data_IF_996975585767
#
_entry.id   IF_996975585767
#
_cell.length_a   1.000
_cell.length_b   1.000
_cell.length_c   1.000
_cell.angle_alpha   90.00
_cell.angle_beta   90.00
_cell.angle_gamma   90.00
#
_symmetry.space_group_name_H-M   'P 1'
#
loop_
_entity.id
_entity.type
_entity.pdbx_description
1 polymer ?
#
# COMPACT_ATOMS: atom_id res chain seq x y z
N UNK A 1 2.54 21.83 -8.80
CA UNK A 1 3.51 21.45 -7.80
C UNK A 1 4.02 19.69 -7.99
N UNK A 2 3.41 19.11 -8.46
CA UNK A 2 3.29 18.02 -8.59
C UNK A 2 4.63 17.56 -9.52
N UNK A 3 3.92 18.11 -11.28
CA UNK A 3 5.08 17.88 -12.25
C UNK A 3 6.12 18.75 -12.17
N UNK A 4 6.20 20.05 -11.64
CA UNK A 4 7.34 20.89 -11.50
C UNK A 4 8.20 20.47 -10.58
N UNK A 5 8.29 19.53 -9.54
CA UNK A 5 8.77 18.73 -8.42
C UNK A 5 9.12 17.56 -8.91
N UNK A 6 9.06 17.22 -9.91
CA UNK A 6 8.92 15.57 -10.24
C UNK A 6 8.03 14.50 -9.16
N UNK A 7 7.11 14.76 -9.24
CA UNK A 7 6.45 13.81 -8.15
C UNK A 7 6.49 14.33 -6.45
N UNK A 8 5.61 14.16 -5.88
CA UNK A 8 5.65 14.69 -4.91
C UNK A 8 5.15 13.28 -3.49
N UNK A 9 5.00 12.33 -3.82
CA UNK A 9 4.69 11.45 -2.64
C UNK A 9 6.37 10.33 -3.25
N UNK A 10 7.16 10.46 -1.97
CA UNK A 10 8.49 8.98 -1.83
C UNK A 10 7.70 8.00 -1.70
N UNK A 11 8.58 6.79 -2.65
CA UNK A 11 8.56 5.22 -2.65
C UNK A 11 10.28 5.45 -2.31
N UNK A 12 10.19 4.61 -0.93
CA UNK A 12 12.18 4.10 -1.32
C UNK A 12 11.60 2.73 -1.27
N UNK A 13 12.99 1.92 -2.13
CA UNK A 13 13.23 1.15 -2.22
C UNK A 13 14.72 0.52 -1.54
N UNK A 14 14.49 -0.17 -0.57
CA UNK A 14 15.82 -0.78 -0.29
C UNK A 14 16.32 -2.29 -0.22
N UNK A 15 17.44 -2.33 -0.50
CA UNK A 15 18.15 -3.38 -1.43
C UNK A 15 19.18 -3.96 -0.75
N UNK A 16 18.99 -5.14 -0.32
CA UNK A 16 20.27 -5.93 0.89
C UNK A 16 20.77 -6.64 -0.32
N UNK A 17 22.44 -7.03 -0.19
CA UNK A 17 23.51 -7.21 -0.50
C UNK A 17 22.85 -8.65 -0.55
N UNK A 18 23.49 -9.70 -1.88
CA UNK A 18 23.41 -11.28 -2.32
C UNK A 18 24.21 -11.45 -1.12
N UNK A 19 23.21 -12.77 -0.37
CA UNK A 19 23.70 -14.14 0.34
C UNK A 19 25.45 -13.91 -0.02
N UNK A 20 26.45 -13.65 0.59
CA UNK A 20 27.79 -14.56 0.35
C UNK A 20 27.73 -15.90 0.72
N UNK A 21 27.04 -16.58 0.94
CA UNK A 21 27.05 -17.95 0.91
C UNK A 21 26.28 -18.50 -0.32
N UNK A 22 25.30 -17.99 -1.04
CA UNK A 22 24.76 -18.19 -2.17
C UNK A 22 25.51 -18.69 -3.11
N UNK A 23 25.29 -19.74 -3.67
CA UNK A 23 26.01 -20.16 -4.94
C UNK A 23 25.36 -19.51 -6.24
N UNK A 24 26.04 -18.35 -6.74
CA UNK A 24 26.30 -17.41 -7.89
C UNK A 24 25.49 -18.05 -8.98
N UNK A 25 24.39 -17.81 -9.35
CA UNK A 25 23.43 -18.39 -10.33
C UNK A 25 24.52 -18.73 -11.73
N UNK A 26 24.76 -19.88 -12.26
CA UNK A 26 25.51 -19.68 -13.72
C UNK A 26 27.02 -19.98 -13.95
N UNK A 27 27.82 -20.56 -12.65
CA UNK A 27 28.72 -20.92 -12.21
C UNK A 27 28.43 -22.21 -11.27
N UNK A 28 28.32 -23.55 -12.69
CA UNK A 28 28.91 -24.69 -11.88
C UNK A 28 30.29 -24.59 -11.04
N UNK A 29 30.12 -25.23 -9.71
CA UNK A 29 31.17 -25.35 -9.50
C UNK A 29 32.12 -26.63 -10.23
N UNK A 30 32.93 -26.18 -11.07
CA UNK A 30 33.99 -26.89 -11.13
C UNK A 30 34.43 -27.55 -9.86
N UNK A 31 34.48 -28.53 -9.30
CA UNK A 31 35.01 -29.63 -8.38
C UNK A 31 36.46 -29.12 -8.71
N UNK A 32 36.86 -28.69 -7.54
CA UNK A 32 38.32 -28.44 -7.50
C UNK A 32 38.81 -29.93 -7.64
N UNK A 33 38.72 -30.82 -8.20
CA UNK A 33 39.46 -32.08 -7.74
C UNK A 33 41.38 -31.52 -7.94
N UNK A 34 41.29 -30.67 -6.77
CA UNK A 34 43.18 -30.86 -6.62
C UNK A 34 43.58 -32.44 -6.35
N UNK A 35 43.55 -33.09 -7.18
CA UNK A 35 44.80 -34.52 -6.54
C UNK A 35 45.98 -33.41 -6.85
N UNK A 36 47.52 -33.53 -6.04
CA UNK A 36 48.50 -33.18 -6.24
C UNK A 36 49.47 -33.28 -7.66
N UNK A 37 49.47 -32.55 -8.36
CA UNK A 37 50.36 -33.10 -9.22
C UNK A 37 51.60 -33.51 -8.77
N UNK A 38 52.19 -34.57 -9.23
CA UNK A 38 53.50 -35.17 -8.57
C UNK A 38 54.47 -34.39 -9.50
N UNK A 39 55.47 -33.06 -9.23
CA UNK A 39 56.47 -32.83 -9.31
C UNK A 39 57.44 -34.04 -9.60
N UNK A 40 57.64 -33.91 -11.13
CA UNK A 40 58.74 -35.17 -11.91
C UNK A 40 60.03 -34.15 -11.36
N UNK A 41 60.93 -35.06 -10.83
CA UNK A 41 62.32 -34.68 -10.71
C UNK A 41 63.48 -34.40 -11.73
N UNK A 42 62.21 -33.96 -12.85
CA UNK A 42 63.25 -33.54 -14.23
C UNK A 42 62.69 -31.79 -14.66
N UNK A 43 62.77 -31.08 -13.59
CA UNK A 43 62.18 -29.85 -14.44
C UNK A 43 63.46 -28.62 -14.23
N UNK A 44 64.03 -28.16 -15.52
CA UNK A 44 64.96 -27.60 -16.20
C UNK A 44 64.78 -26.04 -15.72
N UNK A 45 63.90 -26.19 -14.61
CA UNK A 45 63.44 -24.48 -14.03
C UNK A 45 63.70 -24.79 -12.61
N UNK A 46 64.02 -25.67 -11.90
CA UNK A 46 64.79 -25.87 -10.34
C UNK A 46 65.98 -24.45 -10.82
N UNK A 47 65.80 -23.87 -9.82
CA UNK A 47 66.97 -22.38 -9.61
C UNK A 47 67.60 -22.88 -8.91
N UNK A 48 68.64 -23.54 -8.81
CA UNK A 48 69.95 -23.84 -7.82
C UNK A 48 69.91 -22.98 -6.72
N UNK A 49 70.11 -23.20 -5.33
CA UNK A 49 70.30 -22.21 -4.66
C UNK A 49 71.99 -21.33 -4.51
N UNK A 50 71.95 -20.45 -5.60
CA UNK A 50 73.06 -19.66 -5.30
C UNK A 50 72.63 -18.08 -5.22
N UNK A 51 72.15 -17.56 -4.12
CA UNK A 51 72.55 -16.52 -3.24
C UNK A 51 72.66 -16.58 -1.75
N UNK A 52 73.90 -16.59 -1.64
CA UNK A 52 75.00 -16.74 -0.47
C UNK A 52 73.98 -15.49 0.49
N UNK A 53 74.16 -15.83 1.86
CA UNK A 53 74.36 -14.57 3.15
C UNK A 53 75.24 -13.79 2.52
N UNK A 54 74.74 -12.60 2.40
CA UNK A 54 75.02 -11.72 2.89
C UNK A 54 74.52 -10.56 3.31
N UNK A 55 74.61 -10.19 4.54
CA UNK A 55 74.18 -9.67 5.96
C UNK A 55 73.64 -8.03 5.24
N UNK A 56 72.47 -7.52 4.93
CA UNK A 56 71.62 -6.55 4.35
C UNK A 56 71.33 -6.11 5.93
N UNK A 57 71.20 -5.10 6.14
CA UNK A 57 71.17 -4.26 8.03
C UNK A 57 70.05 -4.49 8.17
N UNK A 58 69.49 -4.28 9.30
CA UNK A 58 68.19 -4.27 9.62
C UNK A 58 67.49 -3.43 9.90
N UNK A 59 67.97 -2.59 9.10
CA UNK A 59 67.53 -1.13 9.10
C UNK A 59 65.73 -0.47 8.28
N UNK A 60 65.88 -1.70 7.58
CA UNK A 60 64.26 -1.30 6.97
C UNK A 60 62.80 -2.32 7.73
N UNK A 61 63.60 -2.89 8.55
CA UNK A 61 62.55 -4.06 9.05
C UNK A 61 61.44 -3.25 10.12
N UNK A 62 61.84 -1.92 10.55
CA UNK A 62 60.78 -1.37 11.60
C UNK A 62 59.76 -0.66 11.10
N UNK A 63 59.73 -0.14 9.83
CA UNK A 63 59.06 0.59 8.80
C UNK A 63 57.92 -0.07 8.11
N UNK A 64 58.30 -0.95 8.19
CA UNK A 64 56.98 -2.07 7.52
C UNK A 64 56.29 -2.87 8.52
N UNK A 65 56.48 -3.01 9.77
CA UNK A 65 55.33 -2.99 10.70
C UNK A 65 54.65 -2.10 11.57
N UNK A 66 54.85 -0.94 11.16
CA UNK A 66 53.31 0.41 11.47
C UNK A 66 53.09 0.27 10.20
N UNK A 67 53.31 0.25 9.21
CA UNK A 67 52.36 0.06 7.52
C UNK A 67 51.81 -1.31 7.87
N UNK A 68 52.03 -2.07 8.25
CA UNK A 68 51.27 -3.56 8.19
C UNK A 68 50.09 -4.05 9.68
N UNK A 69 50.29 -3.18 10.20
CA UNK A 69 49.59 -2.84 11.84
C UNK A 69 48.60 -1.86 11.51
N UNK A 70 48.18 -1.43 11.13
CA UNK A 70 47.31 -0.11 10.21
C UNK A 70 46.50 -0.79 9.45
N UNK A 71 46.67 -2.14 8.73
CA UNK A 71 45.76 -2.37 7.42
C UNK A 71 44.70 -2.63 8.58
N UNK A 72 44.11 -1.44 8.71
CA UNK A 72 42.67 -2.13 9.12
C UNK A 72 41.90 -3.07 7.92
N UNK A 73 41.07 -4.12 8.80
CA UNK A 73 40.21 -4.82 8.23
C UNK A 73 39.19 -4.03 7.20
N UNK A 74 39.68 -2.87 6.18
CA UNK A 74 38.52 -2.61 5.76
C UNK A 74 37.97 -3.65 4.43
N UNK A 75 37.08 -4.13 4.46
CA UNK A 75 36.38 -4.75 3.44
C UNK A 75 35.60 -3.95 2.81
N UNK A 76 35.80 -3.62 1.49
CA UNK A 76 34.59 -2.84 0.38
C UNK A 76 33.01 -3.21 0.88
N UNK A 77 32.02 -2.84 1.10
CA UNK A 77 31.18 -2.94 1.21
C UNK A 77 30.28 -3.91 -0.77
N UNK A 78 29.35 -4.48 -0.52
CA UNK A 78 29.54 -5.13 -1.81
C UNK A 78 28.62 -4.24 -3.07
N UNK A 79 28.18 -3.09 -2.63
CA UNK A 79 27.91 -2.10 -3.48
C UNK A 79 29.08 -0.93 -4.16
N UNK A 80 30.11 -1.06 -3.24
CA UNK A 80 31.48 0.03 -3.67
C UNK A 80 32.05 -1.29 -4.47
N UNK A 81 31.43 -2.46 -5.27
CA UNK A 81 32.28 -3.50 -6.37
C UNK A 81 31.00 -2.91 -7.73
N UNK A 82 32.20 -3.37 -8.75
CA UNK A 82 31.84 -2.99 -10.02
C UNK A 82 30.57 -4.20 -10.18
N UNK A 83 30.10 -5.09 -9.39
CA UNK A 83 29.01 -6.18 -9.17
C UNK A 83 27.66 -5.45 -9.07
N UNK A 84 27.79 -4.63 -7.55
CA UNK A 84 26.81 -3.76 -7.20
C UNK A 84 26.01 -2.62 -7.67
N UNK A 85 27.45 -1.93 -8.54
CA UNK A 85 27.21 -0.55 -9.25
C UNK A 85 26.26 -0.53 -10.33
N UNK A 86 26.90 -2.31 -11.05
CA UNK A 86 25.62 -2.63 -12.12
C UNK A 86 24.69 -2.65 -11.52
N UNK A 87 24.28 -3.97 -10.38
CA UNK A 87 23.26 -4.06 -10.24
C UNK A 87 22.14 -2.78 -10.05
N UNK A 88 23.01 -2.32 -9.14
CA UNK A 88 21.93 -0.94 -8.98
C UNK A 88 21.96 0.30 -9.98
N UNK A 89 22.78 0.10 -11.08
CA UNK A 89 22.25 1.36 -12.32
C UNK A 89 21.18 0.17 -13.30
N UNK A 90 21.11 -0.79 -13.17
CA UNK A 90 19.79 -1.52 -13.44
C UNK A 90 18.58 -1.47 -12.87
N UNK A 91 18.52 -1.09 -11.40
CA UNK A 91 17.30 -1.41 -11.08
C UNK A 91 17.16 0.16 -11.38
N UNK A 92 18.22 1.23 -10.80
CA UNK A 92 18.40 2.82 -11.20
C UNK A 92 17.42 3.52 -12.30
N UNK A 93 18.23 3.03 -13.57
CA UNK A 93 17.52 2.82 -14.79
C UNK A 93 16.31 2.58 -15.14
N UNK A 94 15.55 1.46 -14.82
CA UNK A 94 14.39 0.60 -14.59
C UNK A 94 13.48 1.77 -14.56
N UNK A 95 13.39 2.13 -12.80
CA UNK A 95 12.50 2.77 -11.87
C UNK A 95 12.20 4.08 -12.89
N UNK A 96 13.60 4.95 -13.10
CA UNK A 96 13.67 6.21 -14.24
C UNK A 96 12.64 6.06 -15.85
N UNK A 97 13.05 5.29 -16.15
CA UNK A 97 11.92 5.09 -17.04
C UNK A 97 10.67 4.74 -17.06
N UNK A 98 10.21 4.30 -15.95
CA UNK A 98 8.69 4.49 -16.20
C UNK A 98 8.09 5.82 -15.88
N UNK A 99 6.84 5.86 -16.48
CA UNK A 99 6.29 7.16 -17.05
C UNK A 99 5.35 7.54 -15.32
N UNK A 100 5.20 7.08 -14.44
CA UNK A 100 4.59 6.84 -12.85
C UNK A 100 5.88 7.77 -12.13
N UNK A 101 7.18 7.58 -12.85
CA UNK A 101 8.51 8.01 -11.79
C UNK A 101 8.44 9.47 -12.29
N UNK A 102 9.13 10.23 -11.23
CA UNK A 102 9.46 11.82 -11.60
C UNK A 102 10.74 11.87 -11.72
N UNK A 103 11.53 11.57 -10.30
CA UNK A 103 12.96 11.75 -10.48
C UNK A 103 13.42 10.32 -9.33
N UNK A 104 14.28 9.33 -9.51
CA UNK A 104 14.76 8.84 -8.77
C UNK A 104 16.00 9.06 -8.14
N UNK A 105 16.75 8.75 -6.89
CA UNK A 105 17.54 9.15 -6.37
C UNK A 105 18.51 7.91 -5.77
N UNK A 106 19.61 7.68 -5.71
CA UNK A 106 20.06 6.55 -5.37
C UNK A 106 21.58 6.50 -5.43
N UNK A 107 22.69 5.76 -4.54
CA UNK A 107 24.15 5.82 -4.89
C UNK A 107 24.50 5.65 -6.39
N UNK A 108 23.64 5.32 -7.43
CA UNK A 108 24.22 5.60 -8.78
C UNK A 108 24.40 6.88 -9.19
N UNK A 109 23.31 7.61 -8.89
CA UNK A 109 23.72 9.23 -8.98
C UNK A 109 24.84 9.50 -8.17
N UNK A 110 25.10 9.31 -7.56
CA UNK A 110 26.66 9.32 -6.67
C UNK A 110 27.55 9.23 -7.18
N UNK A 111 27.38 7.85 -7.57
CA UNK A 111 28.45 7.43 -8.85
C UNK A 111 29.01 8.10 -10.18
N UNK A 112 27.27 8.21 -10.71
CA UNK A 112 27.16 8.73 -12.05
C UNK A 112 28.38 10.67 -11.80
N UNK A 113 28.10 10.98 -10.47
CA UNK A 113 28.70 12.45 -9.85
C UNK A 113 30.16 12.29 -10.40
N UNK A 114 30.12 11.22 -9.09
CA UNK A 114 32.01 11.65 -9.24
C UNK A 114 32.92 10.89 -10.32
N UNK A 115 32.23 9.82 -10.85
CA UNK A 115 32.37 9.86 -12.71
C UNK A 115 32.97 10.67 -13.08
N UNK A 116 31.74 11.35 -13.40
CA UNK A 116 32.11 12.99 -14.37
C UNK A 116 32.61 14.06 -13.79
N UNK A 117 33.30 14.11 -12.39
CA UNK A 117 34.35 14.73 -11.74
C UNK A 117 35.60 14.11 -11.88
N UNK A 118 35.86 12.81 -12.12
CA UNK A 118 37.20 12.18 -12.20
C UNK A 118 37.36 12.10 -13.91
N UNK A 119 36.54 12.51 -14.59
CA UNK A 119 36.88 12.45 -16.30
C UNK A 119 37.20 10.84 -16.66
N UNK A 120 37.08 9.85 -15.86
CA UNK A 120 37.73 8.47 -16.18
C UNK A 120 36.45 7.30 -15.76
N UNK A 121 36.70 6.20 -16.62
CA UNK A 121 35.79 4.73 -15.91
C UNK A 121 36.11 4.55 -14.73
N UNK A 122 35.41 4.25 -13.57
CA UNK A 122 35.44 4.13 -12.00
C UNK A 122 35.79 2.68 -12.47
N UNK A 123 37.04 2.06 -11.90
CA UNK A 123 37.39 0.62 -11.45
C UNK A 123 37.11 0.51 -9.94
N UNK A 124 36.75 -0.79 -10.02
CA UNK A 124 36.60 -1.53 -8.91
C UNK A 124 37.49 -0.93 -7.59
N UNK A 125 38.80 -0.76 -7.61
CA UNK A 125 39.47 -0.35 -6.87
C UNK A 125 39.06 1.49 -6.55
N UNK A 126 38.78 1.99 -7.31
CA UNK A 126 38.63 3.52 -7.17
C UNK A 126 37.58 3.41 -6.44
N UNK A 127 36.57 2.86 -6.83
CA UNK A 127 35.23 2.67 -5.77
C UNK A 127 35.35 1.90 -4.77
N UNK A 128 36.49 1.31 -3.90
CA UNK A 128 36.86 1.15 -2.77
C UNK A 128 37.44 1.90 -1.69
N UNK A 129 38.39 3.10 -2.74
CA UNK A 129 38.64 4.24 -2.34
C UNK A 129 37.64 5.58 -2.27
N UNK A 130 37.02 5.09 -3.10
CA UNK A 130 36.28 6.44 -2.61
C UNK A 130 35.06 6.26 -1.47
N UNK A 131 34.82 5.08 -1.09
CA UNK A 131 34.53 4.28 0.43
C UNK A 131 34.94 4.87 1.55
N UNK A 132 36.68 4.36 1.38
CA UNK A 132 36.90 4.84 2.35
C UNK A 132 37.81 6.29 2.21
N UNK A 133 37.81 7.15 1.59
CA UNK A 133 38.58 8.35 1.42
C UNK A 133 37.45 9.63 1.28
N UNK A 134 36.19 8.93 1.28
CA UNK A 134 35.41 10.69 1.40
C UNK A 134 35.86 11.09 2.15
N UNK A 135 35.71 12.62 2.20
CA UNK A 135 35.34 13.71 3.55
C UNK A 135 34.00 13.22 4.30
N UNK A 136 34.38 13.48 5.58
CA UNK A 136 32.86 12.88 6.33
C UNK A 136 31.78 13.77 6.45
N UNK A 137 32.00 15.06 6.02
CA UNK A 137 30.88 16.35 5.20
C UNK A 137 30.14 15.99 3.64
N UNK A 138 30.63 15.20 3.34
CA UNK A 138 30.92 14.85 1.95
C UNK A 138 29.74 13.19 1.88
N UNK A 139 30.36 12.43 2.83
CA UNK A 139 29.53 11.19 2.88
C UNK A 139 28.48 11.23 3.83
N UNK A 140 28.43 11.91 4.48
CA UNK A 140 27.14 11.95 5.52
C UNK A 140 25.67 13.28 4.03
N UNK A 141 26.26 13.86 3.68
CA UNK A 141 25.91 14.60 2.61
C UNK A 141 25.26 13.56 1.34
N UNK A 142 26.15 12.92 0.43
CA UNK A 142 25.65 12.27 -0.54
C UNK A 142 25.58 10.95 -0.38
N UNK A 143 26.46 10.13 0.53
CA UNK A 143 26.25 8.61 0.46
C UNK A 143 25.18 8.43 1.48
N UNK A 144 25.69 8.37 3.01
CA UNK A 144 24.89 8.46 3.99
C UNK A 144 22.79 8.34 3.35
N UNK A 145 22.37 9.11 2.97
CA UNK A 145 20.96 8.88 2.76
C UNK A 145 20.99 7.89 2.09
N UNK A 146 21.62 7.25 0.91
CA UNK A 146 21.12 6.13 0.28
C UNK A 146 21.98 4.75 0.24
N UNK A 147 22.71 4.87 1.48
CA UNK A 147 24.10 3.94 1.83
C UNK A 147 23.77 3.46 3.22
N UNK A 148 23.23 2.51 3.74
CA UNK A 148 23.67 2.06 5.49
C UNK A 148 25.00 1.01 5.70
N UNK A 149 25.77 1.43 6.15
CA UNK A 149 27.35 0.81 6.70
C UNK A 149 26.77 -0.34 7.65
N UNK A 150 26.01 0.04 8.25
CA UNK A 150 25.25 -0.92 9.58
C UNK A 150 24.73 -2.17 9.04
N UNK A 151 24.05 -1.63 7.65
CA UNK A 151 23.02 -3.20 7.36
C UNK A 151 23.76 -3.51 6.12
N UNK A 152 24.79 -3.29 5.32
CA UNK A 152 25.25 -2.97 4.05
C UNK A 152 23.90 -2.94 2.99
N UNK A 153 23.36 -2.24 3.39
CA UNK A 153 21.78 -1.70 2.33
C UNK A 153 21.79 -0.51 1.81
N UNK A 154 21.55 -0.54 0.47
CA UNK A 154 20.75 0.32 -0.42
C UNK A 154 20.15 1.01 -0.41
N UNK A 155 19.57 2.04 -0.26
CA UNK A 155 18.06 2.90 -0.27
C UNK A 155 18.24 3.72 -2.04
N UNK A 156 17.17 3.62 -2.77
CA UNK A 156 16.60 4.51 -3.54
C UNK A 156 15.72 4.95 -3.35
N UNK A 157 15.20 6.56 -3.38
CA UNK A 157 14.22 7.28 -3.21
C UNK A 157 13.69 7.99 -4.61
N UNK A 158 12.59 7.40 -4.73
CA UNK A 158 11.80 7.35 -5.92
C UNK A 158 10.96 8.52 -5.32
N UNK A 159 10.65 9.42 -6.47
CA UNK A 159 9.42 10.31 -5.94
C UNK A 159 8.39 9.75 -7.51
N UNK A 160 7.34 9.33 -6.85
CA UNK A 160 6.31 9.17 -7.63
C UNK A 160 4.84 10.48 -8.06
N UNK A 161 4.43 10.52 -9.46
CA UNK A 161 3.79 11.81 -9.38
C UNK A 161 2.19 11.15 -9.32
N UNK A 162 1.79 11.98 -8.36
CA UNK A 162 0.63 11.48 -7.76
C UNK A 162 -0.63 11.74 -9.02
N UNK A 163 -0.49 13.22 -9.69
CA UNK A 163 -1.61 13.40 -10.41
C UNK A 163 -1.85 12.98 -11.66
N UNK A 164 -0.80 11.69 -11.75
CA UNK A 164 -1.04 10.63 -12.88
C UNK A 164 -2.54 10.12 -12.83
N UNK A 165 -3.35 10.31 -13.79
CA UNK A 165 -4.45 9.94 -13.41
C UNK A 165 -4.70 8.31 -13.74
N UNK A 166 -3.82 7.58 -13.93
CA UNK A 166 -3.05 6.35 -14.60
C UNK A 166 -2.70 5.24 -13.21
N UNK A 167 -2.30 6.15 -11.99
CA UNK A 167 -1.25 6.00 -11.24
C UNK A 167 -2.44 5.01 -10.14
N UNK A 168 -2.11 3.78 -10.75
CA UNK A 168 -3.27 2.34 -9.88
C UNK A 168 -1.87 2.26 -8.79
N UNK A 169 -1.64 2.89 -7.08
CA UNK A 169 -0.61 2.27 -6.43
C UNK A 169 -0.43 1.04 -6.46
N UNK A 170 -1.49 -0.18 -6.36
CA UNK A 170 -1.38 -0.99 -5.79
C UNK A 170 -0.59 -2.30 -7.36
N UNK A 171 -0.85 -1.74 -8.27
CA UNK A 171 -0.60 -2.29 -9.53
C UNK A 171 1.17 -1.71 -10.22
N UNK A 172 1.30 -0.20 -9.72
CA UNK A 172 2.54 0.25 -9.72
C UNK A 172 3.48 -0.44 -8.83
N UNK A 173 3.38 -0.84 -7.62
CA UNK A 173 3.91 -1.45 -6.20
C UNK A 173 4.43 -2.67 -6.91
N UNK A 174 3.19 -3.56 -7.46
CA UNK A 174 3.24 -5.09 -7.77
C UNK A 174 4.32 -5.28 -8.87
N UNK A 175 4.21 -4.21 -10.03
CA UNK A 175 4.52 -4.13 -11.23
C UNK A 175 6.06 -3.94 -11.51
N UNK A 176 6.43 -3.10 -10.09
CA UNK A 176 7.97 -3.02 -10.00
C UNK A 176 8.54 -4.04 -9.48
N UNK A 177 7.82 -4.91 -8.50
CA UNK A 177 8.26 -5.88 -7.90
C UNK A 177 8.65 -6.82 -8.67
N UNK A 178 7.88 -6.94 -9.05
CA UNK A 178 7.71 -8.21 -10.29
C UNK A 178 8.77 -8.04 -11.16
N UNK A 179 9.14 -7.06 -11.14
CA UNK A 179 10.41 -6.49 -12.79
C UNK A 179 11.69 -6.92 -11.82
N UNK A 180 11.42 -6.65 -10.32
CA UNK A 180 12.81 -6.37 -9.79
C UNK A 180 13.14 -7.96 -9.35
N UNK A 181 12.35 -8.89 -9.28
CA UNK A 181 12.17 -10.09 -8.68
C UNK A 181 12.56 -11.27 -9.88
N UNK A 182 11.94 -10.82 -11.43
CA UNK A 182 11.91 -11.46 -12.82
C UNK A 182 12.92 -10.97 -13.67
N UNK A 183 13.21 -10.30 -14.43
CA UNK A 183 14.06 -10.15 -15.55
C UNK A 183 15.18 -8.97 -14.28
N UNK A 184 15.28 -8.74 -13.73
CA UNK A 184 16.35 -8.10 -13.11
C UNK A 184 17.00 -9.13 -11.83
N UNK A 185 16.16 -10.69 -11.63
CA UNK A 185 16.91 -11.52 -11.02
C UNK A 185 17.25 -11.67 -9.64
N UNK A 186 16.44 -10.36 -8.76
CA UNK A 186 16.49 -9.93 -7.21
C UNK A 186 16.13 -11.07 -6.61
N UNK A 187 16.65 -11.85 -5.31
CA UNK A 187 15.88 -12.11 -4.42
C UNK A 187 14.78 -11.79 -3.76
N UNK A 188 13.92 -11.88 -3.78
CA UNK A 188 12.09 -11.13 -3.00
C UNK A 188 12.50 -10.32 -1.54
N UNK A 189 13.48 -11.68 -0.65
CA UNK A 189 13.92 -11.32 0.66
C UNK A 189 15.12 -9.91 0.78
N UNK A 190 15.43 -9.83 -0.29
CA UNK A 190 16.75 -8.75 -0.73
C UNK A 190 15.46 -7.32 -0.74
N UNK A 191 14.28 -7.20 -0.89
CA UNK A 191 13.64 -6.29 -1.29
C UNK A 191 13.06 -5.94 -0.34
N UNK A 192 12.46 -4.58 0.09
CA UNK A 192 12.00 -3.66 0.96
C UNK A 192 11.94 -2.30 0.06
N UNK A 193 9.91 -2.24 0.00
CA UNK A 193 9.88 -0.68 -0.14
C UNK A 193 9.13 -0.56 0.86
N UNK A 194 8.93 1.08 1.13
CA UNK A 194 9.18 1.55 2.20
C UNK A 194 8.87 3.37 1.83
N UNK A 195 8.36 4.34 2.53
CA UNK A 195 7.73 5.61 2.56
C UNK A 195 6.62 5.59 2.07
N UNK A 196 6.29 6.70 2.10
CA UNK A 196 4.75 7.50 1.42
C UNK A 196 3.90 6.17 1.16
N UNK A 197 4.09 6.27 -0.07
CA UNK A 197 3.47 5.53 -1.33
C UNK A 197 3.29 4.37 -0.58
N UNK A 198 4.03 3.57 0.19
CA UNK A 198 3.32 2.12 0.52
C UNK A 198 2.48 2.17 1.97
N UNK A 199 2.60 3.30 2.66
CA UNK A 199 2.06 3.48 4.03
C UNK A 199 0.26 3.71 3.30
N UNK A 200 0.66 4.50 2.49
CA UNK A 200 -1.00 5.18 1.69
C UNK A 200 -1.84 3.80 1.04
N UNK A 201 -0.87 3.06 0.36
CA UNK A 201 -1.15 2.14 -0.54
C UNK A 201 -1.97 1.36 0.98
N UNK A 202 -1.14 0.70 1.70
CA UNK A 202 -1.62 -0.60 2.65
C UNK A 202 -2.87 0.52 3.78
N UNK A 203 -2.60 1.27 4.06
CA UNK A 203 -3.80 1.74 4.88
C UNK A 203 -5.01 2.01 3.72
N UNK A 204 -4.68 2.41 2.19
CA UNK A 204 -5.78 2.63 1.55
C UNK A 204 -6.51 0.68 1.41
N UNK A 205 -5.75 -0.07 1.21
CA UNK A 205 -6.16 -1.94 1.59
C UNK A 205 -6.82 -1.87 2.66
N UNK A 206 -6.24 -1.63 4.27
CA UNK A 206 -6.61 -1.94 4.83
C UNK A 206 -8.18 -1.33 5.20
N UNK A 207 -8.29 -0.16 5.03
CA UNK A 207 -9.88 0.67 5.00
C UNK A 207 -10.57 -0.09 3.87
N UNK A 208 -10.45 -0.18 2.78
CA UNK A 208 -11.23 -1.22 2.00
C UNK A 208 -12.05 -2.73 2.28
N UNK A 209 -10.72 -3.69 3.04
CA UNK A 209 -10.74 -4.55 3.60
C UNK A 209 -11.82 -4.23 4.93
N UNK A 210 -11.44 -3.57 5.70
CA UNK A 210 -11.81 -3.35 7.20
C UNK A 210 -13.50 -2.95 6.79
N UNK A 211 -14.02 -1.79 5.74
CA UNK A 211 -15.16 -1.42 5.36
C UNK A 211 -15.79 -2.47 5.16
N UNK A 212 -15.83 -3.53 4.20
CA UNK A 212 -16.50 -4.49 3.51
C UNK A 212 -16.58 -5.47 4.90
N UNK A 213 -15.64 -6.41 5.74
CA UNK A 213 -16.05 -6.99 6.95
C UNK A 213 -16.90 -6.06 7.82
N UNK A 214 -16.61 -4.75 7.95
CA UNK A 214 -17.78 -4.01 9.48
C UNK A 214 -18.99 -4.24 8.42
N UNK A 215 -19.18 -3.39 7.35
CA UNK A 215 -20.57 -3.52 6.81
C UNK A 215 -21.59 -4.52 6.86
N UNK A 216 -20.28 -5.64 5.98
CA UNK A 216 -21.05 -7.13 6.13
C UNK A 216 -21.23 -7.52 8.20
N UNK A 217 -20.39 -7.00 8.82
CA UNK A 217 -21.30 -7.51 10.49
C UNK A 217 -22.65 -6.88 10.83
N UNK A 218 -22.18 -5.17 10.43
CA UNK A 218 -23.57 -4.85 10.67
C UNK A 218 -24.79 -5.10 10.26
N UNK A 219 -24.59 -5.38 8.73
CA UNK A 219 -25.67 -5.96 8.35
C UNK A 219 -26.03 -7.26 8.95
N UNK A 220 -25.42 -8.33 9.32
CA UNK A 220 -25.34 -9.48 9.60
C UNK A 220 -26.24 -9.25 10.92
N UNK A 221 -25.79 -8.17 11.94
CA UNK A 221 -26.45 -7.70 13.39
C UNK A 221 -27.56 -7.35 13.54
N UNK A 222 -27.58 -6.37 12.29
CA UNK A 222 -29.00 -5.86 12.14
C UNK A 222 -30.36 -7.07 11.52
N UNK A 223 -29.79 -8.15 10.71
CA UNK A 223 -30.40 -9.31 10.26
C UNK A 223 -30.87 -10.17 11.66
N UNK A 224 -30.06 -10.28 12.58
CA UNK A 224 -30.23 -11.07 13.84
C UNK A 224 -31.53 -10.11 14.67
N UNK A 225 -31.04 -8.96 14.68
CA UNK A 225 -31.91 -7.99 15.46
C UNK A 225 -32.93 -8.37 15.35
N UNK A 226 -33.57 -7.99 13.75
CA UNK A 226 -34.94 -8.02 12.72
C UNK A 226 -34.91 -9.12 13.14
N UNK A 227 -34.59 -10.76 13.20
CA UNK A 227 -35.66 -11.73 12.95
C UNK A 227 -36.07 -12.23 14.38
N UNK A 228 -35.04 -11.52 15.51
CA UNK A 228 -35.40 -11.75 17.14
C UNK A 228 -36.56 -10.74 17.28
N UNK A 229 -36.56 -9.19 16.31
CA UNK A 229 -37.99 -8.57 16.72
C UNK A 229 -39.07 -9.07 16.09
N UNK A 230 -39.26 -9.17 14.90
CA UNK A 230 -40.32 -9.73 13.90
C UNK A 230 -40.71 -11.18 14.01
N UNK A 231 -39.36 -12.37 14.47
CA UNK A 231 -40.00 -13.77 14.56
C UNK A 231 -40.45 -14.18 13.07
N UNK A 232 -39.67 -13.31 11.89
CA UNK A 232 -40.20 -14.00 10.18
C UNK A 232 -38.15 -13.60 9.92
N UNK A 233 -38.22 -14.57 9.13
CA UNK A 233 -37.07 -13.85 7.79
C UNK A 233 -37.00 -13.66 7.22
N UNK A 234 -38.61 -13.79 6.60
CA UNK A 234 -39.28 -12.90 5.48
C UNK A 234 -39.23 -11.21 5.38
N UNK A 235 -39.98 -11.21 6.79
CA UNK A 235 -40.00 -10.00 7.20
C UNK A 235 -38.97 -8.85 7.37
N UNK A 236 -37.70 -9.60 7.93
CA UNK A 236 -36.12 -9.01 8.33
C UNK A 236 -35.72 -9.09 6.90
N UNK A 237 -35.63 -9.64 6.13
CA UNK A 237 -34.93 -9.62 4.94
C UNK A 237 -35.60 -8.56 4.05
N UNK A 238 -37.17 -8.24 3.80
CA UNK A 238 -37.67 -7.32 3.37
C UNK A 238 -37.50 -6.00 4.23
N UNK A 239 -37.52 -5.76 5.29
CA UNK A 239 -36.76 -4.43 6.11
C UNK A 239 -35.74 -4.24 6.02
N UNK A 240 -34.67 -5.52 5.89
CA UNK A 240 -33.13 -4.94 5.99
C UNK A 240 -32.88 -4.31 4.48
N UNK A 241 -33.47 -4.78 3.35
CA UNK A 241 -33.45 -4.31 1.76
C UNK A 241 -33.61 -2.74 1.52
N UNK A 242 -34.36 -1.83 2.26
CA UNK A 242 -34.04 -0.71 2.05
C UNK A 242 -32.50 0.18 2.38
N UNK A 243 -32.33 -0.38 3.43
CA UNK A 243 -30.87 -0.59 4.10
C UNK A 243 -29.60 -0.33 3.56
N UNK A 244 -29.73 -1.75 3.19
CA UNK A 244 -29.04 -2.07 1.87
C UNK A 244 -28.91 -1.23 0.10
N UNK A 245 -30.18 -0.70 -0.02
CA UNK A 245 -30.25 -0.13 -0.94
C UNK A 245 -29.70 1.46 -0.86
N UNK A 246 -30.34 1.96 0.60
CA UNK A 246 -29.37 2.98 0.68
C UNK A 246 -27.94 3.67 0.61
N UNK A 247 -26.84 2.17 1.01
CA UNK A 247 -26.03 2.29 1.78
C UNK A 247 -25.17 1.46 -0.06
N UNK A 248 -25.95 1.01 -0.57
CA UNK A 248 -25.44 0.50 -2.01
C UNK A 248 -25.45 2.09 -2.88
N UNK A 249 -26.58 2.99 -2.83
CA UNK A 249 -26.56 4.01 -3.51
C UNK A 249 -25.25 4.88 -3.12
N UNK A 250 -25.04 4.91 -2.27
CA UNK A 250 -23.85 5.93 -1.72
C UNK A 250 -22.55 4.93 -2.00
N UNK A 251 -22.30 4.19 -1.69
CA UNK A 251 -20.55 4.03 -2.72
C UNK A 251 -21.05 3.82 -3.89
N UNK A 252 -21.91 3.62 -4.80
CA UNK A 252 -22.27 3.78 -6.26
C UNK A 252 -22.23 5.39 -6.88
N UNK A 253 -22.69 6.06 -5.68
CA UNK A 253 -22.40 7.89 -5.99
C UNK A 253 -20.82 7.74 -5.71
N UNK A 254 -20.20 7.57 -5.03
CA UNK A 254 -18.62 7.74 -4.87
C UNK A 254 -17.88 7.21 -5.91
N UNK A 255 -18.37 6.16 -6.17
CA UNK A 255 -18.17 5.56 -7.54
C UNK A 255 -17.87 6.19 -8.97
N UNK A 256 -18.85 6.70 -9.19
CA UNK A 256 -19.95 6.87 -10.10
C UNK A 256 -19.20 8.90 -10.60
N UNK A 257 -18.96 9.24 -9.27
CA UNK A 257 -18.10 11.07 -9.19
C UNK A 257 -17.27 10.48 -8.83
N UNK A 258 -16.42 9.78 -8.62
CA UNK A 258 -14.97 9.60 -8.91
C UNK A 258 -14.26 10.18 -7.51
N UNK A 259 -14.94 10.08 -6.32
CA UNK A 259 -14.95 10.80 -4.67
C UNK A 259 -14.01 9.69 -3.84
N UNK A 260 -12.79 9.81 -3.98
CA UNK A 260 -11.99 9.08 -2.93
C UNK A 260 -12.29 8.13 -1.85
N UNK A 261 -11.85 6.98 -1.58
CA UNK A 261 -12.46 6.88 -0.10
C UNK A 261 -11.58 7.06 0.82
N UNK A 262 -11.51 7.39 1.79
CA UNK A 262 -10.99 7.85 2.97
C UNK A 262 -11.87 7.96 4.41
N UNK A 263 -11.21 8.18 5.24
CA UNK A 263 -11.66 7.60 6.69
C UNK A 263 -13.03 8.45 7.18
N UNK A 264 -13.30 9.48 6.59
CA UNK A 264 -14.14 10.58 6.62
C UNK A 264 -15.64 9.68 5.50
N UNK A 265 -15.56 9.54 4.59
CA UNK A 265 -16.34 9.02 3.51
C UNK A 265 -16.84 7.51 4.00
N UNK A 266 -15.93 6.81 4.50
CA UNK A 266 -16.00 5.38 4.56
C UNK A 266 -17.19 5.27 5.53
N UNK A 267 -16.92 6.47 6.92
CA UNK A 267 -17.97 6.17 8.06
C UNK A 267 -19.29 6.13 7.07
N UNK A 268 -19.68 7.00 6.67
CA UNK A 268 -21.24 7.55 6.04
C UNK A 268 -22.05 6.12 6.09
N UNK A 269 -21.67 4.96 5.39
CA UNK A 269 -22.11 3.73 4.82
C UNK A 269 -23.12 3.25 6.32
N UNK A 270 -21.65 3.50 7.44
CA UNK A 270 -22.60 2.74 8.80
C UNK A 270 -23.21 3.26 9.37
N UNK A 271 -23.30 5.17 9.42
CA UNK A 271 -23.57 5.83 10.16
C UNK A 271 -25.59 5.95 9.73
N UNK A 272 -25.22 5.60 8.28
CA UNK A 272 -26.71 5.46 7.32
C UNK A 272 -27.62 4.76 7.70
N UNK A 273 -26.76 3.49 7.29
CA UNK A 273 -27.41 2.28 8.06
C UNK A 273 -27.90 1.99 9.05
N UNK A 274 -27.00 2.56 10.43
CA UNK A 274 -27.62 2.76 11.65
C UNK A 274 -29.17 3.84 12.19
N UNK A 275 -28.93 5.23 11.11
CA UNK A 275 -30.52 5.81 11.23
C UNK A 275 -31.44 5.34 10.36
N UNK A 276 -30.90 4.48 9.36
CA UNK A 276 -32.20 4.27 8.29
C UNK A 276 -32.84 2.78 9.15
N UNK A 277 -32.24 2.07 9.68
CA UNK A 277 -33.01 0.99 10.35
C UNK A 277 -33.58 1.24 11.40
N UNK A 278 -33.56 2.26 11.95
CA UNK A 278 -34.62 2.71 13.11
C UNK A 278 -35.70 3.24 12.67
N UNK A 279 -35.80 4.00 11.45
CA UNK A 279 -37.44 4.18 10.34
C UNK A 279 -37.92 3.14 10.16
N UNK A 280 -37.08 1.85 9.91
CA UNK A 280 -37.69 0.97 9.75
C UNK A 280 -38.61 -0.23 10.20
N UNK A 281 -37.68 0.04 11.47
CA UNK A 281 -38.10 -0.69 12.78
C UNK A 281 -39.64 -0.08 13.21
N UNK A 282 -39.98 0.83 13.10
CA UNK A 282 -41.08 2.24 13.56
C UNK A 282 -42.22 1.91 12.86
N UNK A 283 -41.74 1.54 10.92
CA UNK A 283 -42.90 1.85 10.04
C UNK A 283 -43.11 -0.01 10.07
N UNK A 284 -42.27 -0.87 10.07
CA UNK A 284 -42.80 -2.01 10.07
C UNK A 284 -43.36 -2.88 11.34
N UNK A 285 -43.54 -1.97 12.81
CA UNK A 285 -43.95 -2.15 13.75
C UNK A 285 -45.44 -1.36 13.64
N UNK A 286 -45.70 -0.53 13.28
CA UNK A 286 -46.60 0.31 13.23
C UNK A 286 -47.67 -0.48 12.37
N UNK A 287 -46.90 -1.04 10.91
CA UNK A 287 -47.43 -2.09 10.11
C UNK A 287 -48.05 -3.47 10.45
N UNK A 288 -47.41 -3.93 11.14
CA UNK A 288 -47.90 -4.84 11.59
C UNK A 288 -48.90 -4.77 12.69
N UNK A 289 -49.38 -3.79 13.52
CA UNK A 289 -50.30 -3.44 14.36
C UNK A 289 -51.82 -2.80 13.83
N UNK A 290 -51.36 -2.13 12.67
CA UNK A 290 -52.18 -1.52 11.45
C UNK A 290 -53.02 -3.00 10.63
N UNK A 291 -52.18 -3.76 9.80
CA UNK A 291 -52.80 -4.88 9.67
C UNK A 291 -53.51 -5.88 10.30
N UNK A 292 -53.64 -6.08 11.74
CA UNK A 292 -53.82 -6.86 12.78
C UNK A 292 -55.55 -6.41 12.71
N UNK A 293 -55.57 -5.28 12.29
CA UNK A 293 -57.01 -4.89 12.53
C UNK A 293 -58.54 -5.30 11.36
N UNK A 294 -57.90 -5.35 10.01
CA UNK A 294 -58.78 -5.46 9.24
C UNK A 294 -57.91 -6.58 7.91
N UNK A 295 -56.64 -7.27 8.64
CA UNK A 295 -56.27 -7.79 7.06
C UNK A 295 -55.82 -7.32 6.17
N UNK A 296 -56.33 -6.00 5.82
CA UNK A 296 -55.27 -5.41 4.81
C UNK A 296 -54.78 -4.74 4.24
N UNK A 297 -53.37 -4.95 3.29
CA UNK A 297 -52.40 -4.90 3.47
C UNK A 297 -52.61 -3.00 3.33
N UNK A 298 -53.06 -2.91 1.96
CA UNK A 298 -53.79 -1.43 1.05
C UNK A 298 -54.00 -0.56 2.54
N UNK A 299 -54.83 -0.88 3.07
CA UNK A 299 -55.57 -0.13 4.36
C UNK A 299 -54.80 0.30 5.51
N UNK A 300 -53.74 -1.04 5.81
CA UNK A 300 -53.09 -0.70 6.44
C UNK A 300 -51.44 0.02 6.32
N UNK A 301 -50.84 -0.14 4.87
CA UNK A 301 -49.83 1.08 4.15
C UNK A 301 -50.36 2.84 4.15
N UNK A 302 -51.64 2.50 4.01
CA UNK A 302 -52.57 4.25 4.01
C UNK A 302 -52.17 4.76 5.68
N UNK A 303 -52.29 4.19 6.73
CA UNK A 303 -52.90 4.54 7.88
C UNK A 303 -51.31 4.79 8.38
N UNK A 304 -50.48 3.82 7.72
CA UNK A 304 -49.18 3.71 8.44
C UNK A 304 -48.26 4.94 7.43
N UNK A 305 -48.91 5.06 6.40
CA UNK A 305 -47.91 6.73 6.02
C UNK A 305 -48.69 7.81 6.68
N UNK A 306 -49.88 7.94 6.70
CA UNK A 306 -50.07 8.97 7.18
C UNK A 306 -49.97 9.44 9.18
N UNK A 307 -49.47 8.36 9.90
CA UNK A 307 -48.91 8.60 10.78
C UNK A 307 -47.68 8.83 10.85
N UNK A 308 -47.27 7.22 11.29
CA UNK A 308 -45.75 7.30 11.00
C UNK A 308 -44.49 8.03 10.11
N UNK A 309 -45.39 8.16 8.70
CA UNK A 309 -44.21 8.29 7.86
C UNK A 309 -44.24 10.00 7.82
N UNK A 310 -45.06 10.33 7.92
CA UNK A 310 -44.95 11.60 8.23
C UNK A 310 -43.82 12.23 9.47
N UNK A 311 -44.14 11.07 10.29
CA UNK A 311 -42.87 11.49 11.46
C UNK A 311 -41.04 11.38 10.80
N UNK A 312 -41.06 10.31 10.17
CA UNK A 312 -39.97 10.14 9.50
C UNK A 312 -39.70 10.72 8.29
N UNK A 313 -40.60 11.17 7.78
CA UNK A 313 -40.07 12.79 6.95
C UNK A 313 -39.85 13.85 7.79
N UNK A 314 -40.34 14.32 8.79
CA UNK A 314 -39.57 15.58 9.56
C UNK A 314 -38.47 15.16 10.25
N UNK A 315 -38.12 13.93 10.46
CA UNK A 315 -36.87 13.63 11.47
C UNK A 315 -35.99 13.36 10.10
N UNK A 316 -36.44 12.90 8.99
CA UNK A 316 -35.17 13.19 8.22
C UNK A 316 -34.83 14.89 7.52
N UNK A 317 -36.02 15.41 7.14
CA UNK A 317 -35.89 16.72 6.79
C UNK A 317 -34.50 17.77 7.31
N UNK A 318 -35.31 17.08 9.07
CA UNK A 318 -34.47 18.00 10.43
C UNK A 318 -32.42 17.92 10.04
N UNK A 319 -32.43 16.33 9.93
CA UNK A 319 -30.95 15.59 9.77
C UNK A 319 -30.38 16.09 8.59
N UNK A 320 -31.52 15.70 6.97
CA UNK A 320 -30.75 16.71 5.86
C UNK A 320 -30.05 18.39 6.11
N UNK A 321 -31.15 18.93 6.54
CA UNK A 321 -30.67 20.36 7.12
C UNK A 321 -29.53 20.34 8.06
N UNK A 322 -29.50 19.38 8.99
CA UNK A 322 -28.24 19.62 9.75
C UNK A 322 -26.87 19.42 8.63
N UNK A 323 -27.16 18.12 8.29
CA UNK A 323 -25.71 17.64 7.23
C UNK A 323 -25.39 18.44 6.06
N UNK A 324 -26.61 19.24 5.13
CA UNK A 324 -26.18 19.95 4.56
C UNK A 324 -25.18 21.46 5.04
N UNK A 325 -25.21 21.54 6.23
CA UNK A 325 -24.31 22.77 6.73
C UNK A 325 -22.96 22.30 6.65
N UNK A 326 -22.45 21.39 6.47
CA UNK A 326 -20.98 21.01 6.38
C UNK A 326 -20.54 21.15 4.81
N UNK A 327 -21.48 21.45 3.95
CA UNK A 327 -21.42 21.49 2.63
C UNK A 327 -20.31 23.42 2.77
N UNK A 328 -20.73 23.77 3.59
CA UNK A 328 -20.79 25.04 3.35
C UNK A 328 -19.19 25.28 4.06
N UNK A 329 -18.57 24.36 4.60
CA UNK A 329 -16.92 23.59 4.96
C UNK A 329 -16.17 24.32 3.77
N UNK A 330 -14.93 25.18 3.70
CA UNK A 330 -13.34 24.76 3.38
C UNK A 330 -12.77 23.75 2.84
N UNK A 331 -13.27 22.36 3.68
CA UNK A 331 -12.32 21.00 4.11
C UNK A 331 -13.54 20.31 3.18
N UNK A 332 -12.56 20.05 1.40
CA UNK A 332 -13.56 19.19 0.79
C UNK A 332 -13.54 17.56 1.36
N UNK A 333 -13.16 17.47 2.62
CA UNK A 333 -13.59 15.85 3.06
C UNK A 333 -14.83 16.11 3.95
N UNK A 334 -15.41 17.22 4.48
CA UNK A 334 -16.58 17.47 5.06
C UNK A 334 -17.34 17.83 3.93
N UNK A 335 -17.06 18.89 2.75
CA UNK A 335 -18.26 18.40 1.95
C UNK A 335 -18.97 17.42 1.50
N UNK A 336 -17.70 16.31 1.41
CA UNK A 336 -18.33 15.09 0.16
C UNK A 336 -19.13 14.21 1.70
N UNK A 337 -18.59 14.35 2.95
CA UNK A 337 -19.42 13.77 4.15
C UNK A 337 -20.98 14.21 4.30
N UNK A 338 -20.92 15.51 4.52
CA UNK A 338 -22.10 16.54 3.94
C UNK A 338 -23.18 16.06 3.07
N UNK A 339 -22.62 15.93 1.63
CA UNK A 339 -23.35 15.71 0.58
C UNK A 339 -23.97 14.35 0.73
N UNK A 340 -22.71 13.15 0.78
CA UNK A 340 -23.10 12.06 1.01
C UNK A 340 -24.07 11.73 1.71
N UNK A 341 -24.00 12.25 2.96
CA UNK A 341 -24.90 12.01 4.16
C UNK A 341 -26.71 12.12 3.75
N UNK A 342 -26.27 13.22 3.08
CA UNK A 342 -28.17 14.21 2.77
C UNK A 342 -28.52 12.84 1.78
N UNK A 343 -27.57 12.82 0.91
CA UNK A 343 -27.83 11.30 -0.31
C UNK A 343 -28.29 10.18 0.08
N UNK A 344 -27.51 9.50 1.16
CA UNK A 344 -28.04 8.31 2.18
C UNK A 344 -29.48 8.50 2.42
N UNK A 345 -29.42 9.83 3.76
CA UNK A 345 -30.67 10.23 4.17
C UNK A 345 -31.99 10.08 2.91
N UNK A 346 -31.93 10.70 2.10
CA UNK A 346 -33.06 10.80 1.19
C UNK A 346 -32.99 9.57 0.66
N UNK A 347 -32.37 8.83 0.33
CA UNK A 347 -32.78 7.65 0.31
C UNK A 347 -33.21 6.55 0.88
N UNK A 348 -32.67 6.15 1.90
CA UNK A 348 -32.66 5.61 3.10
C UNK A 348 -34.64 5.71 3.53
N UNK A 349 -34.84 6.92 3.42
CA UNK A 349 -36.37 7.71 3.68
C UNK A 349 -37.16 6.93 2.62
N UNK A 350 -36.66 7.15 1.50
CA UNK A 350 -37.88 7.07 -0.08
C UNK A 350 -37.56 5.44 -0.09
N UNK A 351 -36.69 4.77 0.60
CA UNK A 351 -36.59 3.16 0.96
C UNK A 351 -37.82 2.28 1.49
N UNK A 352 -37.71 3.17 2.94
CA UNK A 352 -38.20 3.46 4.34
C UNK A 352 -39.91 3.12 3.42
N UNK A 353 -40.56 4.61 2.96
CA UNK A 353 -41.81 4.99 2.78
C UNK A 353 -42.02 4.68 1.47
N UNK A 354 -41.36 3.74 0.12
CA UNK A 354 -41.64 3.27 -1.03
C UNK A 354 -41.40 1.28 -1.31
N UNK A 355 -40.33 1.57 -0.80
CA UNK A 355 -39.34 0.50 -1.32
C UNK A 355 -40.15 -1.01 -0.42
N UNK A 356 -39.91 -0.42 0.96
CA UNK A 356 -40.63 -1.51 2.62
C UNK A 356 -42.03 -2.11 2.37
N UNK A 357 -42.61 -0.99 1.80
CA UNK A 357 -44.39 -1.25 1.88
C UNK A 357 -44.50 -1.80 0.38
N UNK A 358 -44.27 -1.58 -0.48
CA UNK A 358 -44.53 -2.36 -1.51
C UNK A 358 -43.66 -3.73 -1.60
N UNK A 359 -42.75 -3.84 -1.31
CA UNK A 359 -42.00 -5.77 -0.94
C UNK A 359 -43.23 -6.13 0.22
N UNK A 360 -43.62 -5.21 1.44
CA UNK A 360 -44.49 -6.00 1.94
C UNK A 360 -46.25 -6.28 1.23
N UNK A 361 -46.64 -5.45 0.39
CA UNK A 361 -47.45 -5.55 -0.19
C UNK A 361 -47.47 -7.13 -1.52
N UNK A 362 -46.21 -6.94 -1.95
CA UNK A 362 -45.72 -8.48 -2.87
C UNK A 362 -45.64 -9.35 -2.41
N UNK A 363 -44.76 -9.49 -1.09
CA UNK A 363 -44.44 -10.75 -0.21
C UNK A 363 -45.72 -11.63 0.55
N UNK A 364 -46.20 -10.45 1.23
CA UNK A 364 -47.59 -10.63 2.37
C UNK A 364 -46.97 -11.58 2.80
N UNK A 365 -45.85 -10.94 3.67
CA UNK A 365 -45.25 -12.05 4.93
C UNK A 365 -46.01 -12.04 6.64
N UNK A 366 -47.59 -11.69 6.25
CA UNK A 366 -47.84 -11.17 7.48
C UNK A 366 -49.30 -12.63 7.32
N UNK A 367 -49.57 -13.16 6.11
CA UNK A 367 -49.94 -13.74 5.78
C UNK A 367 -51.76 -13.48 5.32
N UNK A 368 -52.33 -14.51 5.00
CA UNK A 368 -53.49 -13.91 3.78
C UNK A 368 -54.02 -13.01 4.53
N UNK A 369 -54.57 -11.63 3.43
CA UNK A 369 -55.80 -10.84 3.42
C UNK A 369 -56.95 -11.49 4.15
N UNK A 370 -57.92 -10.69 4.81
CA UNK A 370 -58.60 -11.56 5.23
C UNK A 370 -60.14 -11.64 4.11
N UNK A 371 -60.98 -12.35 4.17
CA UNK A 371 -62.15 -12.21 3.41
C UNK A 371 -62.69 -11.03 3.40
N UNK A 372 -63.26 -9.87 2.70
CA UNK A 372 -63.89 -9.13 3.89
C UNK A 372 -65.76 -9.78 3.77
#
# INVERSE_FOLDING_TARGET
LDTMLGGTIPLDIIISPPDRDAPLPGLERVASSSEPIPISADDPFALDDAFGDDDWDDEFANDTDEFASSADNFQPSYWFSLAGMRELDRVHNYIDSLPETGKVLSLSTVFAVVKDLMGQDIGGVELAIVQKSFPDDLKELMVSPYFSEQNEQVRLTVRVRETSKDLRRDEFLRGVREHLEGPLGLAPERIQFTGMLVLYNNVLQSLFQSQILTLGAVFGAILIMFLLLFRSLSLALITLAPNMLAAGLVLGAMGLLGIPLDIMTITIAAIVVGIGVDDCIHYVHRFIKEFAVDRDYCAAMYRCHNSIGRAMYYTTLTVVVGFSTLTLSNFNPSIYFGLLTVLAMAAAVLGALLLLPRLILVFKPLGPEGTA
#
